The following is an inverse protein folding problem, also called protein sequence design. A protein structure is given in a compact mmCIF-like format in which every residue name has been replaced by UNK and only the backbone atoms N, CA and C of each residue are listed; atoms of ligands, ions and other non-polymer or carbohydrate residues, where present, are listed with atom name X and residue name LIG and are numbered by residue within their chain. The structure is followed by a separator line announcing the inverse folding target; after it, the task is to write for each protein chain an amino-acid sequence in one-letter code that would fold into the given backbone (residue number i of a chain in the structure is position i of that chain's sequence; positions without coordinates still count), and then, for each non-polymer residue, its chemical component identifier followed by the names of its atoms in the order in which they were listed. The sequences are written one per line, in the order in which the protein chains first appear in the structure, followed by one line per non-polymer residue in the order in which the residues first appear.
data_IF_885209587198
#
_entry.id   IF_885209587198
#
_cell.length_a   1.000
_cell.length_b   1.000
_cell.length_c   1.000
_cell.angle_alpha   90.00
_cell.angle_beta   90.00
_cell.angle_gamma   90.00
#
_symmetry.space_group_name_H-M   'P 1'
#
loop_
_entity.id
_entity.type
_entity.pdbx_description
1 polymer ?
#
# COMPACT_ATOMS: atom_id res chain seq x y z
N UNK A 1 -9.96 31.63 -1.72
CA UNK A 1 -9.90 32.86 -2.02
C UNK A 1 -10.69 33.13 -3.44
N UNK A 2 -11.38 32.24 -4.00
CA UNK A 2 -11.95 32.17 -4.67
C UNK A 2 -11.41 32.20 -6.58
N UNK A 3 -10.22 32.32 -6.18
CA UNK A 3 -9.48 32.20 -7.81
C UNK A 3 -9.11 30.72 -8.15
N UNK A 4 -8.68 30.75 -9.58
CA UNK A 4 -8.42 29.39 -9.94
C UNK A 4 -9.87 28.39 -10.30
N UNK A 5 -9.07 27.04 -10.75
CA UNK A 5 -10.11 26.01 -10.77
C UNK A 5 -10.05 25.58 -9.66
N UNK A 6 -11.40 24.73 -9.78
CA UNK A 6 -11.61 23.43 -8.93
C UNK A 6 -12.79 22.54 -9.46
N UNK A 7 -12.45 21.16 -9.32
CA UNK A 7 -13.36 20.19 -9.42
C UNK A 7 -14.52 19.80 -8.46
N UNK A 8 -15.35 20.18 -8.92
CA UNK A 8 -17.06 20.09 -7.93
C UNK A 8 -18.17 19.32 -8.65
N UNK A 9 -18.35 17.85 -7.83
CA UNK A 9 -19.40 17.24 -8.04
C UNK A 9 -18.95 16.40 -10.01
N UNK A 10 -17.45 16.17 -9.90
CA UNK A 10 -17.13 15.75 -11.16
C UNK A 10 -16.78 16.37 -12.18
N UNK A 11 -17.06 17.98 -11.79
CA UNK A 11 -16.53 18.85 -13.15
C UNK A 11 -15.42 19.91 -12.53
N UNK A 12 -14.65 20.03 -13.54
CA UNK A 12 -13.71 21.10 -13.83
C UNK A 12 -14.43 22.48 -14.22
N UNK A 13 -14.03 23.78 -12.76
CA UNK A 13 -15.22 24.70 -13.09
C UNK A 13 -14.33 25.69 -12.37
N UNK A 14 -14.31 27.17 -12.66
CA UNK A 14 -14.30 28.38 -11.83
C UNK A 14 -14.23 28.31 -10.32
N UNK A 15 -13.61 28.46 -9.50
CA UNK A 15 -13.67 28.46 -7.79
C UNK A 15 -13.89 29.42 -7.41
N UNK A 16 -14.62 29.94 -8.03
CA UNK A 16 -15.47 31.19 -7.43
C UNK A 16 -17.14 30.16 -7.62
N UNK A 17 -17.62 29.90 -8.61
CA UNK A 17 -18.78 29.00 -8.99
C UNK A 17 -18.72 27.81 -8.24
N UNK A 18 -17.80 26.95 -7.62
CA UNK A 18 -17.32 25.97 -7.20
C UNK A 18 -18.46 26.06 -5.84
N UNK A 19 -17.37 27.41 -5.16
CA UNK A 19 -17.13 27.70 -3.66
C UNK A 19 -19.30 27.99 -3.31
N UNK A 20 -19.73 28.64 -4.39
CA UNK A 20 -21.24 29.16 -4.56
C UNK A 20 -22.30 27.83 -4.67
N UNK A 21 -21.74 26.91 -5.46
CA UNK A 21 -22.38 25.47 -5.42
C UNK A 21 -22.00 24.78 -3.55
N UNK A 22 -20.96 25.10 -3.01
CA UNK A 22 -20.75 24.43 -1.98
C UNK A 22 -21.71 25.25 -0.97
N UNK A 23 -22.12 25.98 -1.31
CA UNK A 23 -22.55 26.82 -0.30
C UNK A 23 -21.52 27.65 0.98
N UNK A 24 -20.60 28.42 -0.01
CA UNK A 24 -18.95 28.57 0.91
C UNK A 24 -18.92 29.95 0.01
N UNK A 25 -18.11 30.53 1.02
CA UNK A 25 -17.83 32.30 0.26
C UNK A 25 -16.31 32.20 -0.01
N UNK A 26 -16.09 32.85 -0.12
CA UNK A 26 -14.61 33.39 -0.53
C UNK A 26 -13.95 34.00 0.58
N UNK A 27 -12.58 33.15 0.89
CA UNK A 27 -12.12 33.79 2.53
C UNK A 27 -11.05 34.88 1.66
N UNK A 28 -11.02 36.14 2.49
CA UNK A 28 -9.88 36.98 2.51
C UNK A 28 -8.19 36.48 3.49
N UNK A 29 -7.61 36.60 2.56
CA UNK A 29 -5.95 36.43 3.35
C UNK A 29 -5.69 37.96 4.24
N UNK A 30 -4.96 37.57 5.08
CA UNK A 30 -4.22 38.38 6.18
C UNK A 30 -3.12 37.93 5.84
N UNK A 31 -1.98 39.35 6.79
CA UNK A 31 -0.77 39.58 6.32
C UNK A 31 0.11 37.95 6.82
N UNK A 32 0.76 37.44 6.19
CA UNK A 32 1.53 35.65 6.16
C UNK A 32 0.74 34.63 6.54
N UNK A 33 -0.64 34.74 5.64
CA UNK A 33 -1.61 33.66 5.38
C UNK A 33 -1.11 32.51 4.05
N UNK A 34 -0.86 33.76 3.23
CA UNK A 34 -0.18 33.12 1.44
C UNK A 34 1.08 32.37 2.15
N UNK A 35 2.14 32.58 2.77
CA UNK A 35 3.24 31.53 3.12
C UNK A 35 2.73 30.66 4.10
N UNK A 36 1.61 30.71 4.69
CA UNK A 36 1.21 29.36 5.51
C UNK A 36 0.32 28.73 4.67
N UNK A 37 -0.10 28.94 3.43
CA UNK A 37 -1.02 27.89 2.63
C UNK A 37 0.16 27.45 1.77
N UNK A 38 1.26 27.90 1.23
CA UNK A 38 2.19 26.95 0.11
C UNK A 38 3.09 26.45 0.75
N UNK A 39 3.98 27.52 1.91
CA UNK A 39 5.01 26.59 2.88
C UNK A 39 4.67 25.40 3.38
N UNK A 40 3.71 24.32 2.78
CA UNK A 40 3.88 23.03 3.74
C UNK A 40 4.55 21.80 2.62
N UNK A 41 4.84 20.66 3.08
CA UNK A 41 4.69 19.23 2.20
C UNK A 41 3.73 18.84 2.29
N UNK A 42 2.66 19.56 2.14
CA UNK A 42 1.30 18.91 2.22
C UNK A 42 0.50 17.94 1.07
N UNK A 43 0.82 18.17 0.01
CA UNK A 43 1.01 17.91 -1.54
C UNK A 43 1.88 16.45 -1.69
N UNK A 44 3.05 16.67 -1.15
CA UNK A 44 3.49 15.33 -1.13
C UNK A 44 3.68 14.42 -0.03
N UNK A 45 3.07 14.87 0.54
CA UNK A 45 2.52 13.72 2.02
C UNK A 45 1.62 13.50 1.88
N UNK A 46 0.67 14.33 1.31
CA UNK A 46 -0.80 13.42 0.96
C UNK A 46 -0.65 12.47 -0.43
N UNK A 47 0.11 12.45 -1.02
CA UNK A 47 0.51 11.29 -2.65
C UNK A 47 1.15 10.84 -1.82
N UNK A 48 2.21 10.93 -1.12
CA UNK A 48 2.80 9.57 -0.70
C UNK A 48 2.15 8.94 0.59
N UNK A 49 1.11 9.23 1.31
CA UNK A 49 0.09 8.47 2.30
C UNK A 49 -0.47 7.85 1.52
N UNK A 50 -1.51 8.26 -0.04
CA UNK A 50 -2.01 7.33 -0.94
C UNK A 50 -1.23 6.10 -1.43
N UNK A 51 -0.03 6.24 -1.79
CA UNK A 51 0.48 5.36 -2.62
C UNK A 51 1.04 3.96 -1.19
N UNK A 52 1.40 4.37 -0.38
CA UNK A 52 1.85 4.04 1.21
C UNK A 52 0.44 2.58 0.93
N UNK A 53 -0.73 3.70 1.18
CA UNK A 53 -1.95 2.67 1.19
C UNK A 53 -2.13 1.33 0.35
N UNK A 54 -1.92 2.12 -0.98
CA UNK A 54 -1.89 1.13 -2.36
C UNK A 54 -0.87 -0.24 -2.30
N UNK A 55 0.64 0.55 -1.93
CA UNK A 55 1.33 -0.68 -1.91
C UNK A 55 1.60 -1.57 -0.61
N UNK A 56 1.04 -1.19 0.10
CA UNK A 56 0.09 -2.46 1.86
C UNK A 56 -1.09 -3.37 0.86
N UNK A 57 -2.04 -2.55 0.25
CA UNK A 57 -2.52 -3.77 -0.47
C UNK A 57 -2.05 -4.55 -1.57
N UNK A 58 -1.64 -3.85 -2.11
CA UNK A 58 -0.53 -4.72 -3.19
C UNK A 58 0.39 -5.92 -2.50
N UNK A 59 1.21 -5.31 -1.57
CA UNK A 59 1.74 -6.48 -0.68
C UNK A 59 1.30 -7.32 -0.58
N UNK A 60 -0.16 -7.32 0.05
CA UNK A 60 -1.00 -8.31 0.56
C UNK A 60 -1.75 -9.08 -0.31
N UNK A 61 -2.01 -8.87 -1.33
CA UNK A 61 -2.58 -9.47 -2.99
C UNK A 61 -1.43 -10.21 -2.85
N UNK A 62 0.01 -9.74 -3.24
CA UNK A 62 1.49 -10.37 -3.72
C UNK A 62 1.75 -11.73 -2.84
N UNK A 63 1.16 -11.65 -1.27
CA UNK A 63 1.27 -12.88 -0.23
C UNK A 63 0.32 -13.78 -0.66
N UNK A 64 -1.02 -13.33 -0.74
CA UNK A 64 -1.75 -14.53 -1.16
C UNK A 64 -1.49 -14.85 -3.49
N UNK A 65 -1.42 -14.19 -3.97
CA UNK A 65 -0.94 -15.12 -5.21
C UNK A 65 0.32 -15.87 -5.24
N UNK A 66 1.53 -15.54 -4.00
CA UNK A 66 2.63 -16.37 -3.82
C UNK A 66 2.03 -17.79 -3.61
N UNK A 67 1.24 -17.41 -2.34
CA UNK A 67 0.83 -18.69 -1.83
C UNK A 67 0.46 -19.70 -2.95
N UNK A 68 -0.55 -18.86 -3.56
CA UNK A 68 -1.15 -19.96 -4.61
C UNK A 68 -0.50 -20.46 -5.62
N UNK A 69 0.86 -19.56 -5.86
CA UNK A 69 1.74 -19.72 -6.60
C UNK A 69 2.21 -21.55 -5.91
N UNK A 70 2.76 -21.13 -4.56
CA UNK A 70 3.06 -22.34 -4.11
C UNK A 70 2.73 -23.52 -4.09
N UNK A 71 1.31 -23.65 -3.69
CA UNK A 71 0.24 -24.60 -3.81
C UNK A 71 0.47 -25.60 -5.31
N UNK A 72 -0.03 -24.83 -6.04
CA UNK A 72 0.36 -25.10 -7.31
C UNK A 72 1.64 -25.85 -8.04
N UNK A 73 2.62 -25.15 -7.57
CA UNK A 73 4.26 -25.76 -7.74
C UNK A 73 4.26 -26.77 -7.10
N UNK A 74 3.87 -27.11 -6.21
CA UNK A 74 4.14 -27.79 -4.96
C UNK A 74 5.42 -28.11 -3.95
N UNK A 75 5.88 -26.37 -3.96
CA UNK A 75 6.31 -25.83 -3.47
C UNK A 75 6.86 -26.40 -1.87
N UNK A 76 8.14 -26.34 -1.27
CA UNK A 76 8.79 -26.24 -0.53
C UNK A 76 8.60 -25.72 0.61
N UNK A 77 7.22 -26.08 1.94
CA UNK A 77 7.43 -25.10 2.97
C UNK A 77 7.86 -25.26 3.89
N UNK A 78 9.27 -26.13 4.17
CA UNK A 78 10.65 -25.65 5.05
C UNK A 78 11.04 -24.35 4.90
N UNK A 79 10.79 -23.87 3.96
CA UNK A 79 11.54 -22.50 3.92
C UNK A 79 10.85 -21.40 4.59
N UNK A 80 9.39 -21.67 5.19
CA UNK A 80 8.45 -20.71 5.61
C UNK A 80 8.94 -21.01 7.42
N UNK A 81 10.07 -21.98 7.40
CA UNK A 81 9.76 -22.12 9.08
C UNK A 81 10.67 -21.13 10.01
N UNK A 82 9.36 -20.77 11.44
CA UNK A 82 10.15 -19.39 11.84
C UNK A 82 11.09 -19.72 12.14
N UNK A 83 12.23 -20.57 12.11
CA UNK A 83 13.30 -20.75 13.03
C UNK A 83 14.27 -20.11 11.97
N UNK A 84 13.49 -20.25 11.14
CA UNK A 84 14.79 -19.72 9.58
C UNK A 84 15.18 -18.41 10.11
N UNK A 85 14.09 -17.88 9.90
CA UNK A 85 13.99 -16.81 9.80
C UNK A 85 14.12 -15.26 10.84
N UNK A 86 14.14 -16.25 12.00
CA UNK A 86 14.96 -16.07 13.28
C UNK A 86 16.52 -15.82 13.23
N UNK A 87 17.19 -17.32 12.68
CA UNK A 87 18.22 -16.77 12.53
C UNK A 87 19.30 -16.49 11.59
N UNK A 88 18.21 -15.57 10.35
CA UNK A 88 18.70 -14.53 9.68
C UNK A 88 17.67 -13.79 9.57
N UNK A 89 17.35 -12.70 10.53
CA UNK A 89 15.95 -11.62 10.49
C UNK A 89 16.90 -10.60 9.33
N UNK A 90 15.45 -9.95 8.38
CA UNK A 90 16.12 -8.90 7.88
C UNK A 90 14.66 -8.16 7.92
N UNK A 91 14.36 -7.16 7.37
CA UNK A 91 13.13 -5.94 7.53
C UNK A 91 11.85 -7.02 7.05
N UNK A 92 10.88 -6.84 7.64
CA UNK A 92 9.81 -7.75 6.99
C UNK A 92 9.48 -8.94 6.72
N UNK A 93 10.69 -9.81 6.52
CA UNK A 93 11.04 -11.12 6.11
C UNK A 93 10.30 -11.94 7.24
N UNK A 94 10.20 -12.03 8.50
CA UNK A 94 9.73 -12.73 9.44
C UNK A 94 8.21 -12.54 9.23
N UNK A 95 7.86 -11.15 8.97
CA UNK A 95 6.26 -10.74 8.84
C UNK A 95 5.64 -11.87 7.71
N UNK A 96 6.50 -11.59 6.66
CA UNK A 96 6.03 -12.33 5.21
C UNK A 96 5.93 -13.62 5.37
N UNK A 97 7.28 -14.05 5.92
CA UNK A 97 6.78 -16.08 5.72
C UNK A 97 5.97 -16.33 6.69
N UNK A 98 5.96 -15.62 8.07
CA UNK A 98 4.52 -15.73 8.41
C UNK A 98 3.24 -15.91 7.92
N UNK A 99 2.92 -14.40 6.99
CA UNK A 99 1.76 -14.76 6.16
C UNK A 99 1.83 -15.81 5.22
N UNK A 100 2.68 -15.81 4.59
CA UNK A 100 2.82 -17.02 3.68
C UNK A 100 2.38 -18.30 4.33
N UNK A 101 3.12 -18.86 5.81
CA UNK A 101 3.28 -20.04 6.51
C UNK A 101 1.16 -19.82 6.55
N UNK A 102 1.08 -19.02 7.17
CA UNK A 102 -0.48 -19.02 7.91
C UNK A 102 -1.47 -19.58 6.47
N UNK A 103 -1.26 -18.11 5.49
CA UNK A 103 -2.17 -18.74 4.23
C UNK A 103 -2.44 -19.98 3.45
N UNK A 104 -0.87 -20.91 3.55
CA UNK A 104 -0.59 -22.40 3.48
C UNK A 104 -1.09 -23.35 4.74
N UNK A 105 -1.58 -22.96 5.50
CA UNK A 105 -1.61 -23.93 6.90
C UNK A 105 -3.27 -24.95 6.32
N UNK A 106 -2.76 -26.22 6.08
CA UNK A 106 -3.83 -27.17 5.76
C UNK A 106 -3.25 -28.17 6.50
N UNK A 107 -4.30 -29.30 6.79
CA UNK A 107 -3.89 -30.43 7.40
C UNK A 107 -2.96 -31.27 7.19
N UNK A 108 -2.52 -31.38 5.82
CA UNK A 108 -1.64 -32.05 5.28
C UNK A 108 -0.90 -31.09 4.10
N UNK A 109 0.79 -30.74 4.98
CA UNK A 109 1.43 -30.02 3.46
C UNK A 109 1.63 -31.04 2.62
N UNK A 110 1.64 -31.31 1.21
CA UNK A 110 2.25 -32.13 -0.06
C UNK A 110 3.71 -32.18 0.34
N UNK A 111 4.15 -33.32 0.11
CA UNK A 111 5.58 -33.99 -0.12
C UNK A 111 6.18 -32.84 -0.96
N UNK A 112 7.76 -32.14 -0.47
CA UNK A 112 8.18 -31.16 -1.88
C UNK A 112 8.30 -32.18 -2.62
N UNK A 113 7.83 -31.53 -3.87
CA UNK A 113 8.22 -32.08 -5.51
C UNK A 113 9.93 -31.93 -5.95
N UNK A 114 10.32 -31.34 -5.19
CA UNK A 114 12.01 -30.84 -5.14
C UNK A 114 12.82 -30.67 -3.71
N UNK A 115 13.74 -30.64 -3.94
CA UNK A 115 14.70 -30.57 -2.25
C UNK A 115 14.78 -29.10 -2.31
N UNK A 116 15.03 -27.81 -3.72
CA UNK A 116 15.19 -26.78 -3.36
C UNK A 116 14.33 -25.95 -4.68
N UNK A 117 13.31 -25.12 -4.15
CA UNK A 117 12.74 -24.43 -5.34
C UNK A 117 13.94 -23.49 -5.98
N UNK A 118 13.05 -22.42 -7.00
CA UNK A 118 13.68 -21.46 -7.81
C UNK A 118 13.78 -20.47 -6.79
N UNK A 119 14.66 -19.44 -6.97
CA UNK A 119 14.96 -18.30 -6.42
C UNK A 119 13.36 -17.36 -5.78
N UNK A 120 12.43 -17.65 -6.91
CA UNK A 120 11.42 -16.71 -7.32
C UNK A 120 10.36 -17.39 -5.78
N UNK A 121 10.91 -18.23 -5.41
CA UNK A 121 9.56 -19.28 -4.71
C UNK A 121 10.22 -19.14 -3.80
N UNK A 122 11.64 -19.71 -3.61
CA UNK A 122 12.74 -19.82 -2.66
C UNK A 122 13.03 -18.05 -1.74
#
# INVERSE_FOLDING_TARGET
IGEGEADYQGRRMPAVKALMMARLGPIGLAPKDGLSLINASAVSAGGGSLVVTDALSALDQQQQAGALTMEGFGANRTILDPRLHMARPAAGQQEAAKALHDLLAGDEAPAPTTLQDPLSIR
#
